data_IF_002041112444
#
_entry.id   IF_002041112444
#
_cell.length_a   1.000
_cell.length_b   1.000
_cell.length_c   1.000
_cell.angle_alpha   90.00
_cell.angle_beta   90.00
_cell.angle_gamma   90.00
#
_symmetry.space_group_name_H-M   'P 1'
#
loop_
_entity.id
_entity.type
_entity.pdbx_description
1 polymer ?
#
# COMPACT_ATOMS: atom_id res chain seq x y z
N UNK A 1 10.87 9.31 -13.66
CA UNK A 1 10.33 9.93 -12.05
C UNK A 1 11.20 8.91 -11.07
N UNK A 2 11.93 10.01 -10.51
CA UNK A 2 12.65 9.26 -9.33
C UNK A 2 12.04 9.49 -7.83
N UNK A 3 11.11 10.29 -7.87
CA UNK A 3 10.12 10.39 -6.45
C UNK A 3 9.26 9.57 -6.20
N UNK A 4 8.80 8.73 -7.15
CA UNK A 4 7.84 7.51 -6.96
C UNK A 4 8.44 6.57 -6.39
N UNK A 5 9.78 5.84 -6.62
CA UNK A 5 10.70 4.43 -6.13
C UNK A 5 11.20 4.78 -4.33
N UNK A 6 10.88 6.04 -3.55
CA UNK A 6 11.38 6.72 -2.22
C UNK A 6 10.21 6.45 -1.07
N UNK A 7 9.14 6.80 -0.83
CA UNK A 7 8.41 6.21 -0.57
C UNK A 7 8.02 4.90 0.34
N UNK A 8 8.96 4.85 1.25
CA UNK A 8 9.02 3.48 2.01
C UNK A 8 7.58 3.45 3.00
N UNK A 9 6.61 3.09 3.08
CA UNK A 9 5.29 2.86 3.46
C UNK A 9 5.16 3.03 5.13
N UNK A 10 5.94 4.26 5.83
CA UNK A 10 6.00 4.76 6.89
C UNK A 10 5.07 5.94 7.37
N UNK A 11 3.96 5.63 8.28
CA UNK A 11 3.35 7.00 8.29
C UNK A 11 3.78 8.16 8.92
N UNK A 12 3.01 8.68 8.09
CA UNK A 12 3.20 10.62 8.02
C UNK A 12 4.55 10.67 6.91
N UNK A 13 4.70 10.34 5.73
CA UNK A 13 5.65 9.78 5.31
C UNK A 13 5.59 11.65 4.00
N UNK A 14 4.59 12.12 4.36
CA UNK A 14 4.39 12.90 3.22
C UNK A 14 4.34 14.21 3.76
N UNK A 15 4.69 14.83 5.37
CA UNK A 15 4.65 15.63 6.10
C UNK A 15 6.48 16.01 5.94
N UNK A 16 7.44 15.07 5.86
CA UNK A 16 8.49 14.71 5.55
C UNK A 16 8.80 15.46 4.08
N UNK A 17 8.22 14.91 3.34
CA UNK A 17 7.88 14.95 1.15
C UNK A 17 8.22 16.46 1.70
N UNK A 18 6.78 17.23 2.23
CA UNK A 18 6.69 18.56 2.01
C UNK A 18 7.38 19.86 2.57
N UNK A 19 8.01 19.38 3.77
CA UNK A 19 9.35 19.76 4.43
C UNK A 19 10.56 20.11 3.39
N UNK A 20 10.56 19.02 3.02
CA UNK A 20 11.60 18.76 2.35
C UNK A 20 12.00 19.50 0.69
N UNK A 21 10.73 19.72 0.16
CA UNK A 21 10.19 20.25 -0.81
C UNK A 21 10.20 21.96 -0.85
N UNK A 22 9.83 22.14 0.28
CA UNK A 22 9.42 23.65 0.86
C UNK A 22 10.95 24.70 0.45
N UNK A 23 11.87 24.23 0.58
CA UNK A 23 13.36 25.34 0.41
C UNK A 23 13.28 24.84 -1.43
N UNK A 24 13.08 24.68 -2.17
CA UNK A 24 13.05 24.01 -3.69
C UNK A 24 12.60 25.25 -4.05
N UNK A 25 11.32 26.15 -3.78
CA UNK A 25 10.33 26.86 -3.84
C UNK A 25 10.44 28.43 -2.97
N UNK A 26 11.49 28.25 -2.34
CA UNK A 26 11.50 29.18 -1.65
C UNK A 26 10.53 30.07 -0.21
N UNK A 27 9.68 28.92 -0.38
CA UNK A 27 8.57 29.11 1.25
C UNK A 27 9.15 29.26 2.18
N UNK A 28 8.45 29.99 3.37
CA UNK A 28 8.50 29.77 4.86
C UNK A 28 8.20 28.57 5.16
N UNK A 29 8.60 28.04 6.43
CA UNK A 29 8.39 26.65 7.25
C UNK A 29 7.27 27.10 7.84
N UNK A 30 6.51 28.48 8.29
CA UNK A 30 5.54 28.23 8.91
C UNK A 30 4.48 28.19 8.16
N UNK A 31 4.30 27.95 6.85
CA UNK A 31 3.20 27.23 5.99
C UNK A 31 2.89 25.73 6.39
N UNK A 32 4.03 25.07 6.55
CA UNK A 32 4.22 23.69 6.82
C UNK A 32 3.34 23.48 8.04
N UNK A 33 3.43 24.46 9.70
CA UNK A 33 3.33 24.35 10.70
C UNK A 33 1.16 24.31 10.50
N UNK A 34 0.80 25.24 9.00
CA UNK A 34 -0.52 25.18 9.06
C UNK A 34 -1.19 23.96 8.13
N UNK A 35 -0.83 23.04 7.79
CA UNK A 35 -1.11 22.33 7.50
C UNK A 35 -0.76 20.67 8.16
N UNK A 36 -0.20 20.85 8.90
CA UNK A 36 0.48 19.94 10.03
C UNK A 36 -0.92 19.62 10.93
N UNK A 37 -2.02 20.22 10.70
CA UNK A 37 -3.03 20.10 11.46
C UNK A 37 -4.15 19.31 10.92
N UNK A 38 -3.92 18.98 9.55
CA UNK A 38 -5.05 18.55 9.13
C UNK A 38 -4.11 16.93 8.03
N UNK A 39 -2.68 16.99 8.38
CA UNK A 39 -2.13 15.93 7.61
C UNK A 39 -1.98 14.51 8.09
N UNK A 40 -2.74 14.05 9.03
CA UNK A 40 -3.48 12.97 9.34
C UNK A 40 -4.61 12.90 8.71
N UNK A 41 -5.44 13.82 7.96
CA UNK A 41 -6.49 12.76 7.03
C UNK A 41 -6.04 13.14 5.59
N UNK A 42 -5.15 14.00 5.65
CA UNK A 42 -4.39 13.87 3.97
C UNK A 42 -4.03 12.60 3.91
N UNK A 43 -2.77 12.02 4.35
CA UNK A 43 -2.21 10.88 4.59
C UNK A 43 -2.48 9.83 4.26
N UNK A 44 -3.95 9.32 5.53
CA UNK A 44 -4.61 8.55 5.31
C UNK A 44 -5.17 8.25 4.00
N UNK A 45 -6.26 9.60 3.56
CA UNK A 45 -6.54 9.43 2.02
C UNK A 45 -5.89 8.95 1.54
N UNK A 46 -4.73 9.81 1.44
CA UNK A 46 -3.51 9.05 0.19
C UNK A 46 -3.32 7.37 -0.24
N UNK A 47 -2.84 7.39 1.35
CA UNK A 47 -2.71 5.62 1.63
C UNK A 47 -3.98 5.39 1.05
N UNK A 48 -5.16 5.13 1.75
CA UNK A 48 -6.20 4.78 0.75
C UNK A 48 -6.89 5.23 -0.76
N UNK A 49 -6.03 5.68 -1.34
CA UNK A 49 -6.21 5.78 -2.54
C UNK A 49 -5.36 5.18 -3.17
N UNK A 50 -4.28 5.11 -2.72
CA UNK A 50 -2.81 4.09 -3.54
C UNK A 50 -3.72 2.71 -3.22
N UNK A 51 -4.13 2.46 -1.96
CA UNK A 51 -4.73 1.01 -1.85
C UNK A 51 -6.03 0.54 -2.72
N UNK A 52 -6.70 1.63 -3.25
CA UNK A 52 -7.89 1.32 -4.11
C UNK A 52 -7.47 1.15 -5.17
N UNK A 53 -6.48 2.37 -5.89
CA UNK A 53 -5.74 1.95 -7.10
C UNK A 53 -5.22 0.94 -7.74
N UNK A 54 -4.85 0.72 -6.54
CA UNK A 54 -3.73 -1.15 -6.85
C UNK A 54 -4.45 -1.81 -6.82
N UNK A 55 -5.61 -1.93 -6.13
CA UNK A 55 -6.52 -3.18 -6.25
C UNK A 55 -7.82 -3.23 -7.23
N UNK A 56 -8.11 -2.03 -7.78
CA UNK A 56 -8.81 -1.88 -9.12
C UNK A 56 -7.95 -2.37 -10.42
N UNK A 57 -6.70 -1.56 -10.27
CA UNK A 57 -5.23 -1.87 -10.85
C UNK A 57 -5.51 -3.15 -11.51
N UNK A 58 -4.99 -4.35 -10.10
CA UNK A 58 -5.10 -5.77 -9.95
C UNK A 58 -6.55 -6.39 -10.65
N UNK A 59 -7.41 -6.30 -10.78
CA UNK A 59 -8.34 -6.98 -11.07
C UNK A 59 -8.57 -6.85 -12.80
N UNK A 60 -8.60 -5.47 -13.11
CA UNK A 60 -8.81 -4.69 -14.36
C UNK A 60 -7.42 -5.56 -15.42
N UNK A 61 -6.31 -5.72 -14.62
CA UNK A 61 -5.49 -6.50 -14.95
C UNK A 61 -5.57 -8.36 -15.26
N UNK A 62 -6.27 -8.48 -14.00
CA UNK A 62 -6.47 -9.61 -13.97
C UNK A 62 -7.66 -10.35 -15.17
N UNK A 63 -8.53 -9.31 -15.37
CA UNK A 63 -9.66 -9.33 -16.39
C UNK A 63 -8.80 -9.29 -18.06
N UNK A 64 -8.27 -8.28 -18.04
CA UNK A 64 -7.38 -8.42 -19.70
C UNK A 64 -6.76 -9.31 -19.86
N UNK A 65 -6.04 -9.91 -19.24
CA UNK A 65 -4.98 -10.75 -19.58
C UNK A 65 -5.82 -12.10 -20.31
N UNK A 66 -5.34 -12.67 -21.47
CA UNK A 66 -6.02 -13.85 -21.79
C UNK A 66 -6.16 -15.32 -20.82
N UNK A 67 -7.16 -15.97 -20.26
CA UNK A 67 -6.86 -17.20 -19.82
C UNK A 67 -5.40 -17.88 -20.39
N UNK A 68 -4.22 -18.13 -19.99
CA UNK A 68 -3.75 -19.08 -20.10
C UNK A 68 -4.44 -20.13 -19.44
N UNK A 69 -4.74 -21.46 -19.94
CA UNK A 69 -5.14 -22.45 -19.64
C UNK A 69 -3.95 -23.31 -18.97
N UNK A 70 -2.87 -22.80 -18.78
CA UNK A 70 -1.30 -23.78 -17.72
C UNK A 70 -0.86 -22.87 -16.83
N UNK A 71 -2.21 -22.70 -15.93
CA UNK A 71 -1.75 -22.42 -14.50
C UNK A 71 -2.14 -24.14 -14.20
N UNK A 72 -1.08 -24.89 -13.82
CA UNK A 72 -0.95 -26.20 -13.61
C UNK A 72 -0.77 -25.77 -11.92
N UNK A 73 -1.59 -26.11 -10.56
CA UNK A 73 -1.69 -25.55 -9.61
C UNK A 73 -0.51 -26.46 -8.95
N UNK A 74 0.81 -25.61 -9.19
CA UNK A 74 1.72 -26.56 -8.27
C UNK A 74 1.81 -25.10 -7.06
N UNK A 75 1.41 -25.99 -6.38
CA UNK A 75 1.69 -25.43 -5.07
C UNK A 75 1.26 -24.21 -4.20
N UNK A 76 -0.36 -23.99 -4.46
CA UNK A 76 -0.74 -23.16 -3.55
C UNK A 76 -1.33 -24.55 -2.43
N UNK A 77 -0.22 -24.34 -1.33
CA UNK A 77 -0.36 -24.80 -0.17
C UNK A 77 -1.69 -23.42 0.83
N UNK A 78 -3.12 -24.30 0.67
CA UNK A 78 -4.35 -23.99 1.24
C UNK A 78 -4.06 -24.39 2.96
N UNK A 79 -4.58 -22.77 3.66
CA UNK A 79 -3.78 -22.44 4.82
C UNK A 79 -4.53 -24.15 5.81
N UNK A 80 -3.65 -24.85 6.02
CA UNK A 80 -4.10 -26.40 6.38
C UNK A 80 -5.23 -26.37 7.44
N UNK A 81 -6.51 -25.86 7.63
CA UNK A 81 -7.46 -26.04 8.71
C UNK A 81 -7.24 -27.30 9.35
N UNK A 82 -6.61 -27.71 10.74
CA UNK A 82 -5.98 -28.50 11.44
C UNK A 82 -7.56 -28.69 12.26
N UNK A 83 -8.35 -29.71 11.87
CA UNK A 83 -9.73 -29.90 12.76
C UNK A 83 -8.89 -31.23 13.67
N UNK A 84 -8.30 -31.02 14.90
CA UNK A 84 -7.61 -31.49 15.84
C UNK A 84 -9.09 -32.86 16.34
N UNK A 85 -8.96 -33.63 15.57
CA UNK A 85 -9.75 -35.04 16.01
C UNK A 85 -8.85 -35.51 17.30
N UNK A 86 -9.12 -36.45 18.13
CA UNK A 86 -8.66 -36.73 19.37
C UNK A 86 -8.09 -38.29 18.88
N UNK A 87 -6.75 -38.24 19.44
CA UNK A 87 -6.37 -39.46 19.08
C UNK A 87 -6.43 -40.32 20.30
N UNK A 88 -6.77 -41.58 19.73
CA UNK A 88 -6.75 -42.44 21.28
C UNK A 88 -5.75 -43.06 21.85
N UNK A 89 -5.70 -43.50 22.75
CA UNK A 89 -4.37 -43.06 23.75
C UNK A 89 -4.72 -45.01 23.86
N UNK A 90 -3.55 -45.60 23.35
CA UNK A 90 -3.23 -47.36 23.68
C UNK A 90 -2.81 -47.19 24.45
#
# INVERSE_FOLDING_TARGET
MITSKGMAGVARASVVVVAATLPMFNLPEAGLLLIIGIDQFLDMARTATNVVGNSIATAVVAQSEPLDETIEDDNVQAPVRSRSAPVPVV
#
